data_IF_475309410121
#
_entry.id   IF_475309410121
#
_cell.length_a   1.000
_cell.length_b   1.000
_cell.length_c   1.000
_cell.angle_alpha   90.00
_cell.angle_beta   90.00
_cell.angle_gamma   90.00
#
_symmetry.space_group_name_H-M   'P 1'
#
loop_
_entity.id
_entity.type
_entity.pdbx_description
1 polymer ?
#
# COMPACT_ATOMS: atom_id res chain seq x y z
N UNK A 1 -20.28 -49.32 -34.11
CA UNK A 1 -18.91 -48.25 -34.14
C UNK A 1 -19.31 -46.84 -33.77
N UNK A 2 -19.70 -46.79 -32.52
CA UNK A 2 -20.41 -45.65 -32.12
C UNK A 2 -19.61 -44.46 -32.08
N UNK A 3 -19.82 -43.67 -33.13
CA UNK A 3 -19.34 -42.10 -33.36
C UNK A 3 -19.47 -41.05 -32.03
N UNK A 4 -18.09 -41.16 -31.30
CA UNK A 4 -18.12 -40.59 -30.23
C UNK A 4 -18.13 -39.00 -30.67
N UNK A 5 -19.19 -38.49 -29.90
CA UNK A 5 -19.46 -36.61 -30.18
C UNK A 5 -18.55 -36.11 -29.99
N UNK A 6 -17.77 -35.11 -30.80
CA UNK A 6 -17.07 -34.18 -30.92
C UNK A 6 -17.05 -33.59 -29.40
N UNK A 7 -16.47 -33.38 -27.95
CA UNK A 7 -16.00 -32.79 -26.87
C UNK A 7 -16.56 -31.26 -27.62
N UNK A 8 -16.95 -30.94 -26.65
CA UNK A 8 -17.49 -29.50 -26.83
C UNK A 8 -16.13 -28.75 -26.85
N UNK A 9 -16.12 -27.90 -28.05
CA UNK A 9 -14.73 -27.35 -27.61
C UNK A 9 -14.77 -25.66 -26.96
N UNK A 10 -13.55 -25.61 -26.07
CA UNK A 10 -13.46 -24.59 -25.17
C UNK A 10 -13.48 -23.39 -25.63
N UNK A 11 -14.52 -22.23 -25.23
CA UNK A 11 -14.20 -21.21 -25.75
C UNK A 11 -13.06 -20.17 -25.18
N UNK A 12 -11.93 -19.85 -25.59
CA UNK A 12 -10.94 -19.26 -24.93
C UNK A 12 -11.71 -17.87 -24.35
N UNK A 13 -12.28 -17.26 -25.61
CA UNK A 13 -13.05 -16.00 -25.23
C UNK A 13 -13.68 -15.71 -23.57
N UNK A 14 -14.32 -17.10 -23.76
CA UNK A 14 -15.12 -17.19 -22.00
C UNK A 14 -13.94 -17.14 -20.85
N UNK A 15 -12.57 -18.08 -20.99
CA UNK A 15 -11.42 -18.40 -19.97
C UNK A 15 -10.80 -16.38 -20.18
N UNK A 16 -11.02 -16.05 -21.20
CA UNK A 16 -9.99 -14.69 -21.12
C UNK A 16 -11.05 -13.66 -20.43
N UNK A 17 -12.53 -13.71 -20.55
CA UNK A 17 -13.31 -12.98 -19.23
C UNK A 17 -13.57 -13.13 -18.16
N UNK A 18 -13.78 -14.06 -17.81
CA UNK A 18 -13.77 -14.89 -16.70
C UNK A 18 -12.71 -14.88 -16.00
N UNK A 19 -11.11 -15.06 -16.09
CA UNK A 19 -9.82 -14.65 -15.53
C UNK A 19 -9.42 -13.65 -15.44
N UNK A 20 -9.71 -12.07 -16.56
CA UNK A 20 -10.12 -10.87 -16.64
C UNK A 20 -10.96 -10.21 -14.96
N UNK A 21 -11.99 -10.79 -15.18
CA UNK A 21 -12.75 -10.38 -14.25
C UNK A 21 -12.13 -11.18 -13.01
N UNK A 22 -11.89 -12.06 -12.70
CA UNK A 22 -11.16 -12.83 -10.90
C UNK A 22 -10.43 -11.85 -10.76
N UNK A 23 -8.98 -11.88 -11.47
CA UNK A 23 -7.67 -11.01 -11.33
C UNK A 23 -8.12 -9.75 -11.08
N UNK A 24 -9.26 -8.61 -11.57
CA UNK A 24 -9.65 -7.62 -11.58
C UNK A 24 -10.14 -7.58 -9.94
N UNK A 25 -10.95 -8.42 -9.53
CA UNK A 25 -11.33 -8.29 -8.46
C UNK A 25 -10.56 -8.96 -7.19
N UNK A 26 -9.85 -9.68 -7.29
CA UNK A 26 -8.47 -9.81 -6.43
C UNK A 26 -7.86 -8.64 -6.51
N UNK A 27 -7.43 -7.81 -7.60
CA UNK A 27 -6.61 -6.71 -7.28
C UNK A 27 -7.65 -5.37 -6.35
N UNK A 28 -8.71 -5.53 -6.93
CA UNK A 28 -9.72 -4.61 -5.86
C UNK A 28 -9.64 -4.93 -4.40
N UNK A 29 -9.77 -6.26 -3.87
CA UNK A 29 -9.98 -6.71 -2.79
C UNK A 29 -8.83 -6.25 -1.92
N UNK A 30 -7.03 -6.40 -2.95
CA UNK A 30 -6.35 -6.12 -2.29
C UNK A 30 -6.01 -4.89 -2.05
N UNK A 31 -6.26 -4.29 -2.85
CA UNK A 31 -6.35 -2.11 -2.80
C UNK A 31 -6.81 -2.01 -1.57
N UNK A 32 -8.61 -3.08 -1.30
CA UNK A 32 -9.28 -2.40 -0.25
C UNK A 32 -8.83 -2.76 1.29
N UNK A 33 -7.92 -4.35 1.57
CA UNK A 33 -7.18 -4.13 2.32
C UNK A 33 -6.34 -3.62 2.96
N UNK A 34 -5.37 -3.12 1.38
CA UNK A 34 -4.23 -2.31 1.88
C UNK A 34 -4.52 -0.66 2.27
N UNK A 35 -5.52 -0.42 1.97
CA UNK A 35 -6.51 1.15 2.65
C UNK A 35 -6.73 0.98 3.94
N UNK A 36 -7.59 -0.45 4.32
CA UNK A 36 -7.73 -0.58 5.80
C UNK A 36 -6.42 -1.02 6.10
N UNK A 37 -5.48 -1.32 5.78
CA UNK A 37 -4.36 -1.37 6.67
C UNK A 37 -3.37 -0.35 6.98
N UNK A 38 -3.92 0.36 5.84
CA UNK A 38 -2.70 1.62 6.22
C UNK A 38 -3.36 2.82 7.04
N UNK A 39 -5.07 2.41 6.70
CA UNK A 39 -6.09 3.61 7.77
C UNK A 39 -5.18 3.26 9.59
N UNK A 40 -4.81 1.82 9.70
CA UNK A 40 -4.52 1.43 11.13
C UNK A 40 -2.63 1.58 11.29
N UNK A 41 -1.89 2.07 10.31
CA UNK A 41 -0.64 2.43 10.62
C UNK A 41 -0.69 3.94 10.44
N UNK A 42 0.63 4.47 10.56
CA UNK A 42 1.20 6.11 10.63
C UNK A 42 1.06 6.34 9.04
N UNK A 43 0.05 7.40 9.15
CA UNK A 43 -0.23 7.59 7.37
C UNK A 43 0.75 8.77 7.26
N UNK A 44 1.64 8.48 6.10
CA UNK A 44 2.71 8.43 5.63
C UNK A 44 2.42 9.76 4.34
N UNK A 45 0.60 10.13 4.46
CA UNK A 45 0.06 11.17 3.62
C UNK A 45 -0.89 12.00 4.31
N UNK A 46 -1.39 12.81 4.29
CA UNK A 46 -2.40 13.96 5.14
C UNK A 46 -3.76 13.22 3.79
N UNK A 47 -4.54 13.23 4.42
CA UNK A 47 -5.93 12.37 3.94
C UNK A 47 -6.37 12.88 2.69
N UNK A 48 -7.21 11.97 1.78
CA UNK A 48 -7.55 12.16 0.68
C UNK A 48 -8.21 13.26 0.21
N UNK A 49 -7.77 14.28 -0.77
CA UNK A 49 -8.54 15.19 -0.90
C UNK A 49 -9.49 15.06 -2.87
N UNK A 50 -10.40 15.65 -3.10
CA UNK A 50 -11.14 15.33 -4.27
C UNK A 50 -10.21 14.50 -5.31
N UNK A 51 -8.98 14.32 -5.15
CA UNK A 51 -8.17 13.83 -6.30
C UNK A 51 -7.90 12.28 -5.75
N UNK A 52 -8.51 12.06 -5.05
CA UNK A 52 -8.58 10.48 -4.50
C UNK A 52 -9.15 9.98 -5.40
N UNK A 53 -10.41 10.29 -5.83
CA UNK A 53 -11.54 10.03 -6.26
C UNK A 53 -11.32 9.47 -8.08
N UNK A 54 -10.80 10.45 -8.40
CA UNK A 54 -9.74 10.30 -9.53
C UNK A 54 -8.76 9.67 -9.36
N UNK A 55 -8.08 9.42 -9.05
CA UNK A 55 -6.76 8.69 -8.83
C UNK A 55 -7.26 7.14 -8.58
N UNK A 56 -8.30 6.61 -8.00
CA UNK A 56 -9.25 5.47 -7.58
C UNK A 56 -9.51 5.13 -8.60
N UNK A 57 -10.22 6.40 -9.65
CA UNK A 57 -11.17 5.44 -10.95
C UNK A 57 -9.88 5.24 -11.93
N UNK A 58 -8.87 6.19 -12.38
CA UNK A 58 -7.98 5.98 -12.76
C UNK A 58 -7.06 4.76 -12.75
N UNK A 59 -6.72 4.17 -11.55
CA UNK A 59 -5.84 3.50 -11.17
C UNK A 59 -7.02 2.11 -11.25
N UNK A 60 -8.36 1.85 -10.94
CA UNK A 60 -9.08 0.95 -11.50
C UNK A 60 -9.13 0.55 -13.10
N UNK A 61 -9.00 1.43 -14.02
CA UNK A 61 -9.11 1.48 -14.86
C UNK A 61 -7.64 0.51 -15.67
N UNK A 62 -6.47 1.16 -14.74
CA UNK A 62 -5.38 0.78 -15.22
C UNK A 62 -5.07 -0.91 -14.80
N UNK A 63 -6.09 -1.29 -13.60
CA UNK A 63 -5.85 -2.58 -13.05
C UNK A 63 -6.69 -3.70 -13.65
N UNK A 64 -7.84 -2.78 -14.45
CA UNK A 64 -8.66 -3.74 -15.63
C UNK A 64 -7.95 -4.10 -16.82
N UNK A 65 -6.88 -2.87 -17.61
CA UNK A 65 -6.35 -3.47 -18.56
C UNK A 65 -5.00 -4.57 -18.35
N UNK A 66 -4.55 -4.25 -16.92
CA UNK A 66 -3.17 -5.09 -16.50
C UNK A 66 -3.91 -6.77 -15.84
N UNK A 67 -4.92 -6.63 -15.42
CA UNK A 67 -5.85 -8.08 -15.26
C UNK A 67 -6.04 -8.60 -16.88
N UNK A 68 -6.84 -7.53 -18.17
CA UNK A 68 -6.76 -8.32 -19.21
C UNK A 68 -5.34 -8.81 -19.53
N UNK A 69 -4.41 -7.84 -19.89
CA UNK A 69 -2.94 -8.24 -20.31
C UNK A 69 -2.45 -9.20 -19.59
N UNK A 70 -2.81 -9.84 -18.57
CA UNK A 70 -2.04 -11.30 -17.64
C UNK A 70 -3.07 -12.22 -18.18
N UNK A 71 -4.07 -11.88 -18.03
CA UNK A 71 -4.90 -12.71 -18.40
C UNK A 71 -4.74 -13.06 -19.98
N UNK A 72 -4.53 -12.44 -20.89
CA UNK A 72 -4.29 -12.85 -22.36
C UNK A 72 -2.32 -13.69 -22.54
N UNK A 73 -1.76 -13.03 -21.67
CA UNK A 73 0.23 -13.08 -21.97
C UNK A 73 0.23 -14.60 -21.15
N UNK A 74 -0.27 -14.80 -19.99
CA UNK A 74 -0.12 -15.46 -18.79
C UNK A 74 -1.39 -16.83 -19.14
N UNK A 75 -2.64 -16.52 -18.52
CA UNK A 75 -3.65 -17.31 -18.70
C UNK A 75 -3.87 -18.12 -19.55
N UNK A 76 -4.57 -17.41 -20.66
CA UNK A 76 -4.74 -18.56 -22.00
C UNK A 76 -3.85 -19.28 -21.80
N UNK A 77 -2.22 -18.64 -22.39
CA UNK A 77 -1.36 -19.67 -22.67
C UNK A 77 -1.33 -20.69 -21.36
N UNK A 78 -1.05 -20.68 -20.43
CA UNK A 78 -0.64 -21.55 -19.55
C UNK A 78 -1.70 -22.35 -19.01
N UNK A 79 -3.34 -21.94 -19.52
CA UNK A 79 -4.20 -23.39 -19.83
C UNK A 79 -4.31 -24.05 -21.43
N UNK A 80 -3.72 -23.22 -22.18
CA UNK A 80 -3.19 -23.78 -23.65
C UNK A 80 -1.98 -24.74 -23.34
N UNK A 81 -0.98 -24.71 -22.30
CA UNK A 81 -0.20 -25.57 -22.59
C UNK A 81 -0.27 -26.82 -21.62
N UNK A 82 -1.30 -26.58 -20.60
CA UNK A 82 -1.96 -27.53 -19.44
C UNK A 82 -2.70 -28.27 -19.98
N UNK A 83 -3.40 -28.07 -20.88
CA UNK A 83 -4.27 -28.94 -21.80
C UNK A 83 -3.74 -29.75 -23.07
N UNK A 84 -2.31 -29.67 -23.35
CA UNK A 84 -1.67 -29.94 -24.46
C UNK A 84 -0.84 -30.96 -23.70
N UNK A 85 -0.06 -30.82 -22.28
CA UNK A 85 0.40 -31.47 -21.36
C UNK A 85 -0.69 -32.73 -20.69
N UNK A 86 -2.12 -32.39 -19.92
CA UNK A 86 -3.01 -33.09 -19.63
C UNK A 86 -3.38 -34.55 -21.03
N UNK A 87 -3.29 -33.96 -22.13
CA UNK A 87 -3.70 -34.82 -23.36
C UNK A 87 -2.79 -35.69 -23.58
N UNK A 88 -0.93 -34.64 -23.74
CA UNK A 88 0.40 -36.29 -23.89
C UNK A 88 0.48 -37.34 -22.56
N UNK A 89 0.37 -36.65 -21.35
CA UNK A 89 0.30 -37.33 -20.13
C UNK A 89 -0.83 -38.40 -19.44
N UNK A 90 -1.58 -38.60 -20.51
CA UNK A 90 -2.52 -39.34 -20.39
C UNK A 90 -3.98 -39.75 -18.88
N UNK A 91 -3.98 -37.67 -18.40
CA UNK A 91 -4.06 -37.85 -16.88
C UNK A 91 -5.38 -36.87 -17.39
N UNK A 92 -6.84 -37.15 -16.67
CA UNK A 92 -7.82 -36.26 -16.43
C UNK A 92 -7.99 -35.03 -15.60
N UNK A 93 -6.92 -35.47 -14.41
CA UNK A 93 -6.82 -33.87 -13.69
C UNK A 93 -5.36 -33.05 -14.66
N UNK A 94 -6.55 -32.12 -15.14
CA UNK A 94 -5.35 -30.89 -15.55
C UNK A 94 -5.21 -29.96 -14.78
N UNK A 95 -5.93 -29.83 -13.50
CA UNK A 95 -5.28 -28.96 -12.47
C UNK A 95 -3.94 -28.59 -12.11
N UNK A 96 -2.94 -30.13 -11.46
CA UNK A 96 -1.68 -29.74 -11.26
C UNK A 96 -0.84 -29.31 -12.44
N UNK A 97 -1.42 -29.76 -13.56
CA UNK A 97 -0.68 -28.97 -14.41
C UNK A 97 -0.70 -27.66 -14.77
N UNK A 98 -1.90 -27.10 -14.32
CA UNK A 98 -2.24 -25.01 -14.50
C UNK A 98 -1.64 -24.60 -13.85
N UNK A 99 -1.31 -25.24 -12.56
CA UNK A 99 -0.57 -24.46 -11.16
C UNK A 99 0.75 -24.54 -11.25
N UNK A 100 1.67 -25.63 -11.94
CA UNK A 100 2.57 -25.96 -12.29
C UNK A 100 3.45 -25.15 -13.57
N UNK A 101 2.90 -24.77 -14.32
CA UNK A 101 2.77 -24.55 -15.70
C UNK A 101 2.87 -22.83 -15.41
N UNK A 102 1.92 -22.30 -14.39
CA UNK A 102 1.83 -20.91 -14.39
C UNK A 102 3.11 -20.52 -13.18
N UNK A 103 3.14 -21.59 -12.32
CA UNK A 103 4.47 -21.25 -11.27
C UNK A 103 5.84 -21.08 -11.92
N UNK A 104 5.60 -22.05 -13.00
CA UNK A 104 7.16 -21.48 -14.11
C UNK A 104 7.30 -20.68 -14.83
N UNK A 105 5.91 -20.44 -15.42
CA UNK A 105 6.04 -18.55 -15.93
C UNK A 105 6.49 -17.60 -15.61
N UNK A 106 6.12 -17.56 -13.89
CA UNK A 106 5.99 -16.22 -12.92
C UNK A 106 7.47 -16.53 -12.39
N UNK A 107 7.70 -17.61 -12.72
CA UNK A 107 9.54 -17.89 -11.78
C UNK A 107 10.33 -17.40 -12.31
N UNK A 108 10.47 -17.33 -14.44
CA UNK A 108 11.38 -16.38 -15.42
C UNK A 108 11.31 -15.31 -14.41
N UNK A 109 10.75 -14.10 -14.30
CA UNK A 109 10.60 -12.38 -14.60
C UNK A 109 11.13 -12.60 -13.11
N UNK A 110 10.68 -13.08 -11.96
CA UNK A 110 11.15 -13.02 -10.67
C UNK A 110 12.80 -13.43 -10.22
N UNK A 111 12.85 -14.55 -10.89
CA UNK A 111 14.73 -15.10 -11.28
C UNK A 111 15.13 -14.35 -12.11
N UNK A 112 14.88 -13.26 -13.43
CA UNK A 112 15.96 -12.40 -13.68
C UNK A 112 15.88 -10.89 -12.76
N UNK A 113 15.00 -10.84 -11.64
CA UNK A 113 14.61 -9.47 -10.89
C UNK A 113 15.50 -9.93 -9.63
N UNK A 114 15.77 -10.81 -9.37
CA UNK A 114 16.60 -11.55 -8.05
C UNK A 114 17.89 -11.23 -8.60
N UNK A 115 18.66 -11.18 -9.64
CA UNK A 115 20.12 -10.21 -9.64
C UNK A 115 20.24 -8.65 -9.31
N UNK A 116 19.57 -8.19 -9.57
CA UNK A 116 18.96 -6.91 -8.94
C UNK A 116 18.36 -6.63 -7.51
N UNK A 117 18.10 -8.02 -6.54
CA UNK A 117 17.53 -7.48 -5.27
C UNK A 117 18.28 -7.76 -4.40
N UNK A 118 18.08 -7.63 -3.23
CA UNK A 118 19.30 -8.59 -2.04
C UNK A 118 18.00 -9.10 -1.17
N UNK A 119 17.00 -9.18 -1.34
CA UNK A 119 15.81 -9.20 -0.18
C UNK A 119 15.00 -10.75 -1.32
N UNK A 120 15.48 -11.69 -1.05
CA UNK A 120 14.94 -13.42 -1.38
C UNK A 120 13.70 -13.73 -0.79
N UNK A 121 13.61 -12.94 0.16
CA UNK A 121 12.21 -13.28 0.78
C UNK A 121 11.25 -12.65 0.37
N UNK A 122 10.98 -11.14 0.06
CA UNK A 122 10.60 -10.59 -0.61
C UNK A 122 10.05 -11.25 -2.38
N UNK A 123 11.41 -11.28 -2.65
CA UNK A 123 10.87 -12.31 -4.18
C UNK A 123 10.23 -14.07 -4.30
N UNK A 124 10.35 -14.21 -2.88
CA UNK A 124 9.95 -15.24 -2.57
C UNK A 124 8.05 -15.25 -2.54
N UNK A 125 7.89 -14.18 -1.80
CA UNK A 125 6.65 -13.90 -1.30
C UNK A 125 5.78 -13.68 -2.61
N UNK A 126 6.52 -12.54 -3.26
CA UNK A 126 6.03 -11.64 -4.66
C UNK A 126 5.72 -13.07 -5.37
N UNK A 127 6.78 -14.13 -6.24
CA UNK A 127 6.98 -15.00 -6.67
C UNK A 127 5.61 -16.32 -6.66
N UNK A 128 4.78 -16.92 -4.98
CA UNK A 128 3.89 -17.19 -4.47
C UNK A 128 2.91 -16.49 -4.74
N UNK A 129 2.90 -15.15 -4.45
CA UNK A 129 1.05 -14.67 -4.68
C UNK A 129 0.92 -14.72 -5.84
N UNK A 130 1.76 -14.53 -7.11
CA UNK A 130 1.76 -14.11 -7.86
C UNK A 130 1.22 -15.53 -8.72
N UNK A 131 1.84 -16.70 -8.58
CA UNK A 131 1.41 -18.07 -9.14
C UNK A 131 -0.10 -18.34 -8.16
N UNK A 132 -0.41 -17.78 -7.11
CA UNK A 132 -1.39 -18.28 -6.40
C UNK A 132 -2.79 -17.18 -7.13
N UNK A 133 -2.53 -16.39 -7.40
CA UNK A 133 -3.48 -15.61 -8.27
C UNK A 133 -4.08 -15.74 -9.56
N UNK A 134 -2.56 -16.41 -9.96
CA UNK A 134 -2.99 -16.61 -11.98
C UNK A 134 -3.50 -18.07 -12.02
N UNK A 135 -3.62 -19.17 -10.52
CA UNK A 135 -3.89 -19.99 -10.59
C UNK A 135 -5.24 -20.17 -10.61
N UNK A 136 -5.94 -19.10 -9.69
CA UNK A 136 -7.42 -19.05 -9.29
C UNK A 136 -7.55 -18.56 -10.36
N UNK A 137 -7.48 -17.30 -11.34
CA UNK A 137 -8.03 -17.13 -12.38
C UNK A 137 -7.82 -17.96 -13.29
N UNK A 138 -7.11 -18.63 -13.77
CA UNK A 138 -7.02 -20.08 -14.40
C UNK A 138 -8.33 -21.09 -14.26
N UNK A 139 -8.29 -21.45 -13.36
CA UNK A 139 -8.58 -22.73 -12.75
C UNK A 139 -10.22 -22.21 -12.91
N UNK A 140 -10.75 -20.77 -12.06
CA UNK A 140 -11.67 -20.60 -12.29
C UNK A 140 -12.34 -20.36 -13.96
N UNK A 141 -11.17 -20.04 -14.61
CA UNK A 141 -11.87 -19.40 -16.08
C UNK A 141 -12.00 -21.00 -16.67
N UNK A 142 -11.20 -21.74 -16.35
CA UNK A 142 -11.65 -23.72 -17.16
C UNK A 142 -12.96 -24.10 -16.78
N UNK A 143 -13.79 -23.66 -15.23
CA UNK A 143 -14.89 -24.68 -15.38
C UNK A 143 -16.29 -23.98 -16.24
N UNK A 144 -17.12 -24.88 -16.51
CA UNK A 144 -17.78 -25.44 -18.01
C UNK A 144 -19.07 -24.91 -16.75
N UNK A 145 -19.93 -23.83 -16.46
CA UNK A 145 -21.03 -23.46 -16.29
C UNK A 145 -21.22 -22.13 -16.65
N UNK A 146 -22.39 -22.40 -17.17
CA UNK A 146 -23.04 -21.12 -17.91
C UNK A 146 -23.41 -19.82 -16.60
N UNK A 147 -23.55 -18.64 -16.99
CA UNK A 147 -23.84 -17.46 -16.25
C UNK A 147 -22.30 -17.63 -15.25
N UNK A 148 -21.07 -18.43 -15.59
CA UNK A 148 -20.33 -18.35 -14.38
C UNK A 148 -19.53 -16.77 -14.49
N UNK A 149 -19.21 -16.31 -15.44
CA UNK A 149 -18.81 -14.87 -15.31
C UNK A 149 -19.95 -13.75 -14.55
N UNK A 150 -21.40 -13.92 -14.44
CA UNK A 150 -22.33 -13.16 -13.87
C UNK A 150 -22.04 -13.25 -12.33
N UNK A 151 -22.10 -14.72 -12.32
CA UNK A 151 -21.85 -14.85 -10.93
C UNK A 151 -20.30 -14.82 -9.67
N UNK A 152 -19.68 -14.68 -10.79
CA UNK A 152 -18.08 -14.40 -10.44
C UNK A 152 -17.73 -12.62 -9.85
N UNK A 153 -18.70 -12.05 -10.98
CA UNK A 153 -18.93 -10.92 -10.71
C UNK A 153 -19.20 -10.83 -10.01
N UNK A 154 -20.82 -11.07 -9.45
CA UNK A 154 -22.11 -11.00 -8.29
C UNK A 154 -21.10 -11.28 -6.63
N UNK A 155 -20.57 -12.53 -6.57
CA UNK A 155 -19.60 -13.19 -5.50
C UNK A 155 -18.56 -12.03 -5.16
N UNK A 156 -17.72 -12.15 -6.06
CA UNK A 156 -16.86 -11.53 -5.49
C UNK A 156 -16.73 -9.66 -5.66
N UNK A 157 -17.73 -9.50 -6.19
CA UNK A 157 -18.13 -7.66 -5.55
C UNK A 157 -18.77 -7.69 -4.55
N UNK A 158 -19.39 -8.85 -3.85
CA UNK A 158 -20.44 -9.32 -2.85
C UNK A 158 -19.05 -9.43 -1.58
N UNK A 159 -17.88 -10.07 -2.27
CA UNK A 159 -16.96 -10.07 -1.15
C UNK A 159 -16.45 -9.46 -0.74
N UNK A 160 -16.12 -8.45 -1.98
CA UNK A 160 -15.09 -7.36 -1.52
C UNK A 160 -15.67 -6.03 -0.96
N UNK A 161 -17.20 -5.98 -1.44
CA UNK A 161 -17.91 -4.69 -0.33
C UNK A 161 -18.47 -5.74 1.14
N UNK A 162 -18.53 -6.95 0.94
CA UNK A 162 -18.34 -7.39 2.43
C UNK A 162 -17.43 -7.10 3.64
N UNK A 163 -16.28 -7.45 2.47
CA UNK A 163 -14.99 -6.91 3.60
C UNK A 163 -14.82 -5.31 3.74
N UNK A 164 -15.11 -4.45 2.75
CA UNK A 164 -14.99 -3.02 2.84
C UNK A 164 -16.06 -2.88 3.82
N UNK A 165 -17.07 -3.08 3.91
CA UNK A 165 -17.92 -2.84 5.12
C UNK A 165 -17.84 -3.26 6.31
N UNK A 166 -17.41 -4.57 6.92
CA UNK A 166 -17.00 -5.53 7.55
C UNK A 166 -15.84 -4.55 8.54
N UNK A 167 -14.36 -4.14 7.68
CA UNK A 167 -13.38 -3.51 7.84
C UNK A 167 -13.97 -1.80 8.36
N UNK A 168 -14.79 -1.15 7.26
CA UNK A 168 -15.07 -0.16 7.79
C UNK A 168 -15.96 0.56 9.08
N UNK A 169 -16.71 -0.77 9.12
CA UNK A 169 -17.25 -0.74 10.95
C UNK A 169 -16.41 -0.99 11.77
N UNK A 170 -15.54 -2.28 11.46
CA UNK A 170 -14.02 -2.57 12.61
C UNK A 170 -13.76 -1.00 13.28
N UNK A 171 -13.28 -0.24 12.33
CA UNK A 171 -12.74 0.93 12.22
C UNK A 171 -13.98 2.43 12.69
N UNK A 172 -14.62 2.07 12.58
CA UNK A 172 -15.88 3.53 12.73
C UNK A 172 -15.68 2.71 14.47
N UNK A 173 -15.97 2.14 14.91
CA UNK A 173 -16.73 1.35 16.05
C UNK A 173 -15.05 1.07 17.03
N UNK A 174 -13.74 1.68 16.48
CA UNK A 174 -12.61 0.94 17.26
C UNK A 174 -12.30 -0.18 17.83
N UNK A 175 -13.05 -0.93 17.14
CA UNK A 175 -12.53 -2.56 17.30
C UNK A 175 -11.24 -2.98 16.41
N UNK A 176 -11.05 -2.39 15.30
CA UNK A 176 -9.73 -2.25 15.28
C UNK A 176 -8.91 -0.71 15.23
N UNK A 177 -8.20 -0.16 16.06
CA UNK A 177 -8.04 1.36 16.25
C UNK A 177 -7.08 1.70 15.28
N UNK A 178 -7.92 3.14 14.67
CA UNK A 178 -7.35 3.84 13.63
C UNK A 178 -5.78 4.23 14.04
N UNK A 179 -5.36 4.21 13.36
CA UNK A 179 -3.58 5.12 13.87
C UNK A 179 -4.43 6.57 14.19
N UNK A 180 -3.65 7.43 15.30
CA UNK A 180 -3.86 8.71 15.82
C UNK A 180 -2.53 9.29 16.32
N UNK A 181 -2.23 10.31 16.47
CA UNK A 181 -1.10 10.64 16.63
C UNK A 181 -1.11 10.65 18.31
N UNK A 182 0.21 10.51 19.36
CA UNK A 182 0.07 10.76 20.53
C UNK A 182 -0.68 11.73 21.23
N UNK A 183 -0.91 11.82 22.28
CA UNK A 183 -1.47 13.50 22.87
C UNK A 183 -0.29 13.93 23.60
N UNK A 184 0.44 14.48 23.98
CA UNK A 184 1.60 15.03 23.85
C UNK A 184 0.68 16.21 25.06
N UNK A 185 1.24 16.63 25.79
CA UNK A 185 1.39 17.69 26.99
C UNK A 185 2.33 18.11 26.85
N UNK A 186 2.50 19.62 26.97
CA UNK A 186 3.58 20.52 27.52
C UNK A 186 4.99 19.92 28.54
N UNK A 187 4.12 19.04 29.52
CA UNK A 187 5.97 18.30 29.96
C UNK A 187 6.38 17.52 29.44
N UNK A 188 5.29 16.58 28.90
CA UNK A 188 5.85 15.59 27.90
C UNK A 188 6.50 15.91 27.05
N UNK A 189 6.24 16.87 26.65
CA UNK A 189 7.37 17.81 25.00
C UNK A 189 8.71 18.30 25.41
N UNK A 190 8.95 18.70 26.76
CA UNK A 190 10.18 18.80 27.47
C UNK A 190 11.25 17.47 27.28
N UNK A 191 12.39 18.12 26.57
CA UNK A 191 13.54 17.66 26.13
C UNK A 191 14.11 17.72 25.15
N UNK A 192 14.94 16.64 24.37
CA UNK A 192 15.83 16.96 23.42
C UNK A 192 15.37 15.76 21.98
N UNK A 193 15.15 16.83 21.41
CA UNK A 193 15.02 15.99 19.93
C UNK A 193 16.16 16.24 18.63
N UNK A 194 16.11 15.02 18.36
CA UNK A 194 17.20 14.64 17.07
C UNK A 194 16.70 14.51 15.66
N UNK A 195 17.24 15.02 14.77
CA UNK A 195 17.13 14.21 13.13
C UNK A 195 17.94 13.23 12.72
N UNK A 196 18.66 12.84 13.97
CA UNK A 196 19.35 11.74 13.97
C UNK A 196 20.76 11.90 12.70
N UNK A 197 20.63 13.08 12.11
CA UNK A 197 21.73 13.49 11.43
C UNK A 197 22.45 14.54 11.70
N UNK A 198 22.45 15.17 13.32
CA UNK A 198 22.75 16.60 13.86
C UNK A 198 22.33 17.64 14.15
N UNK A 199 21.04 17.65 13.75
CA UNK A 199 20.41 18.68 14.08
C UNK A 199 19.52 18.15 15.58
N UNK A 200 19.50 18.91 16.54
CA UNK A 200 18.60 18.73 17.47
C UNK A 200 17.83 20.19 17.94
N UNK A 201 17.36 20.10 18.93
CA UNK A 201 15.96 20.92 19.65
C UNK A 201 16.29 20.39 20.75
N UNK A 202 16.07 20.91 21.55
CA UNK A 202 16.33 21.01 23.47
C UNK A 202 14.95 22.25 23.22
N UNK A 203 13.92 21.13 23.92
CA UNK A 203 12.36 22.02 24.51
C UNK A 203 12.48 21.79 26.28
N UNK A 204 12.84 23.30 26.86
CA UNK A 204 12.75 22.72 28.18
C UNK A 204 11.16 23.40 28.86
N UNK A 205 10.71 22.73 29.85
CA UNK A 205 9.42 22.94 30.71
C UNK A 205 9.13 23.96 30.75
N UNK A 206 9.56 25.33 30.58
CA UNK A 206 9.45 26.97 30.66
C UNK A 206 8.79 27.23 29.49
N UNK A 207 9.29 26.68 28.47
CA UNK A 207 8.99 27.20 26.96
C UNK A 207 9.83 27.78 26.57
N UNK A 208 11.26 27.37 26.91
CA UNK A 208 11.98 27.93 26.25
C UNK A 208 12.74 26.98 25.25
N UNK A 209 13.08 27.26 24.43
CA UNK A 209 13.77 26.09 23.29
C UNK A 209 15.02 26.72 22.27
N UNK A 210 16.18 25.88 22.67
CA UNK A 210 17.54 25.76 21.90
C UNK A 210 17.26 24.76 20.95
N UNK A 211 17.94 25.30 19.40
CA UNK A 211 18.12 24.75 18.61
C UNK A 211 19.80 24.48 18.16
N UNK A 212 20.34 23.36 17.83
CA UNK A 212 21.48 23.03 17.23
C UNK A 212 21.36 22.37 15.71
N UNK A 213 21.99 23.53 14.79
CA UNK A 213 22.01 22.76 13.26
C UNK A 213 20.87 22.55 13.13
N UNK A 214 19.12 22.74 13.59
CA UNK A 214 18.18 22.15 12.60
C UNK A 214 17.90 22.74 11.20
N UNK A 215 17.92 22.05 10.44
CA UNK A 215 17.28 22.55 9.27
C UNK A 215 16.35 23.30 8.86
N UNK A 216 16.38 24.82 8.30
CA UNK A 216 15.60 25.20 8.12
C UNK A 216 15.13 25.14 6.14
N UNK A 217 14.00 25.25 5.62
CA UNK A 217 13.91 24.95 4.04
C UNK A 217 13.53 26.36 3.21
N UNK A 218 13.60 26.88 2.57
CA UNK A 218 12.86 28.34 2.07
C UNK A 218 12.13 27.02 0.95
N UNK A 219 10.67 27.36 0.70
CA UNK A 219 9.77 26.97 -0.16
C UNK A 219 10.36 26.32 -1.72
N UNK A 220 10.43 25.29 -1.76
CA UNK A 220 10.79 24.36 -3.38
C UNK A 220 12.37 24.48 -2.66
N UNK A 221 12.45 24.45 -1.88
CA UNK A 221 13.94 23.74 -1.31
C UNK A 221 13.79 22.10 -0.79
N UNK A 222 14.57 21.14 -1.23
CA UNK A 222 14.02 19.68 -1.06
C UNK A 222 15.15 19.16 0.50
N UNK A 223 14.82 17.98 1.01
CA UNK A 223 15.10 17.43 2.50
C UNK A 223 16.42 18.21 2.78
N UNK A 224 17.71 17.69 1.39
CA UNK A 224 18.90 17.35 1.40
C UNK A 224 19.38 18.74 1.64
N UNK A 225 18.52 20.13 1.38
CA UNK A 225 19.53 21.41 1.06
C UNK A 225 19.24 22.65 2.50
N UNK A 226 18.12 21.71 3.48
CA UNK A 226 18.18 22.93 4.96
C UNK A 226 19.47 23.43 5.17
N UNK A 227 19.32 24.93 5.25
CA UNK A 227 20.31 25.95 6.17
C UNK A 227 20.04 25.13 7.84
N UNK A 228 21.22 24.80 8.22
CA UNK A 228 21.41 24.76 9.52
C UNK A 228 20.75 26.10 10.18
N UNK A 229 20.18 26.09 11.49
CA UNK A 229 19.73 26.79 12.26
C UNK A 229 19.98 26.51 13.61
N UNK A 230 20.69 27.51 14.28
CA UNK A 230 21.16 27.67 16.00
C UNK A 230 21.05 28.68 16.59
N UNK A 231 20.55 28.66 17.39
CA UNK A 231 20.15 29.46 18.62
C UNK A 231 19.38 29.32 19.81
N UNK A 232 18.67 29.88 20.30
CA UNK A 232 17.63 29.82 21.94
C UNK A 232 16.65 31.13 21.27
N UNK A 233 15.17 30.34 21.73
CA UNK A 233 14.30 30.88 21.38
C UNK A 233 12.93 30.57 22.25
N UNK A 234 11.95 30.27 22.14
CA UNK A 234 9.99 30.24 22.28
C UNK A 234 9.93 29.15 22.00
N UNK A 235 9.22 27.92 22.80
CA UNK A 235 8.12 27.18 21.90
C UNK A 235 6.45 27.05 22.60
N UNK A 236 5.60 26.89 22.16
CA UNK A 236 4.68 26.56 22.36
C UNK A 236 3.77 25.33 21.51
N UNK A 237 2.80 24.51 22.86
CA UNK A 237 2.21 23.63 21.90
C UNK A 237 0.75 23.99 21.99
N UNK A 238 0.36 23.92 20.48
CA UNK A 238 -1.18 24.72 20.55
C UNK A 238 -1.91 22.70 20.49
N UNK A 239 -2.83 22.98 21.42
CA UNK A 239 -3.64 21.30 21.32
C UNK A 239 -4.64 21.39 19.95
N UNK A 240 -4.41 20.09 19.91
CA UNK A 240 -5.57 19.77 19.04
C UNK A 240 -7.38 20.04 19.05
N UNK A 241 -7.79 21.07 18.55
CA UNK A 241 -8.91 21.64 19.08
C UNK A 241 -10.08 20.30 19.20
N UNK A 242 -10.31 19.07 18.40
CA UNK A 242 -11.08 17.48 18.41
C UNK A 242 -10.62 16.63 18.21
N UNK A 243 -9.11 16.52 18.19
CA UNK A 243 -8.48 15.32 17.95
C UNK A 243 -7.19 15.71 17.69
N UNK A 244 -6.20 14.48 17.82
CA UNK A 244 -4.76 14.66 18.18
C UNK A 244 -3.95 15.06 17.07
N UNK A 245 -4.60 14.93 15.87
CA UNK A 245 -4.04 15.42 14.65
C UNK A 245 -4.19 17.04 14.19
N UNK A 246 -4.96 17.49 15.33
CA UNK A 246 -5.01 19.29 15.51
C UNK A 246 -3.50 19.51 15.94
N UNK A 247 -2.51 19.11 16.57
CA UNK A 247 -1.64 19.11 17.59
C UNK A 247 -0.87 19.67 16.39
N UNK A 248 -0.05 21.23 16.96
CA UNK A 248 1.10 21.60 16.40
C UNK A 248 1.97 22.08 17.67
N UNK A 249 3.37 21.91 17.23
CA UNK A 249 5.09 22.88 18.36
C UNK A 249 4.80 23.79 17.20
N UNK A 250 4.98 24.79 17.87
CA UNK A 250 5.42 26.17 17.14
C UNK A 250 7.08 26.82 17.90
N UNK A 251 7.97 26.82 17.37
CA UNK A 251 8.92 27.03 17.87
C UNK A 251 9.75 28.01 16.75
N UNK A 252 10.00 29.09 18.09
CA UNK A 252 10.32 30.43 17.15
C UNK A 252 12.11 31.08 17.89
N UNK A 253 12.29 30.72 17.20
CA UNK A 253 13.94 31.20 17.14
C UNK A 253 14.64 32.36 16.51
N UNK A 254 15.25 33.36 17.11
CA UNK A 254 15.68 34.61 16.37
C UNK A 254 16.30 34.21 14.76
N UNK A 255 16.03 35.18 13.95
CA UNK A 255 16.57 34.71 12.80
C UNK A 255 16.54 33.25 12.12
N UNK A 256 15.97 32.22 12.53
CA UNK A 256 15.04 31.29 11.98
C UNK A 256 13.80 30.86 11.70
N UNK A 257 12.99 31.52 10.62
CA UNK A 257 11.63 30.63 10.64
C UNK A 257 11.76 29.28 10.11
N UNK A 258 11.39 28.77 11.67
CA UNK A 258 10.76 27.28 11.45
C UNK A 258 9.14 27.39 10.96
N UNK A 259 8.55 26.38 10.38
CA UNK A 259 7.07 26.22 10.34
C UNK A 259 6.65 25.48 11.33
N UNK A 260 5.25 25.44 11.72
CA UNK A 260 4.44 24.86 12.99
C UNK A 260 4.77 23.05 12.33
N UNK A 261 5.41 22.78 13.57
CA UNK A 261 5.65 21.10 13.63
C UNK A 261 4.61 20.41 13.71
N UNK A 262 4.33 19.29 13.54
CA UNK A 262 3.16 18.04 13.90
C UNK A 262 3.65 17.41 14.45
N UNK A 263 2.75 16.18 15.42
CA UNK A 263 3.35 14.91 15.69
C UNK A 263 2.70 13.79 15.24
N UNK A 264 3.59 12.91 15.25
CA UNK A 264 3.35 11.56 15.26
C UNK A 264 3.67 10.93 15.85
N UNK A 265 4.40 9.16 15.70
CA UNK A 265 4.75 7.82 16.29
C UNK A 265 3.83 7.47 17.01
N UNK A 266 4.08 7.14 18.49
CA UNK A 266 3.28 6.51 18.98
C UNK A 266 3.35 7.07 20.80
N UNK A 267 3.00 6.72 21.49
CA UNK A 267 3.16 7.06 22.66
C UNK A 267 4.56 7.09 23.52
N UNK A 268 5.06 6.05 22.99
CA UNK A 268 6.58 5.68 23.87
C UNK A 268 7.44 6.09 22.74
N UNK A 269 7.39 6.52 21.78
CA UNK A 269 8.50 7.14 20.19
C UNK A 269 7.68 8.16 19.55
N UNK A 270 7.29 9.42 20.42
CA UNK A 270 6.66 10.23 19.82
C UNK A 270 7.65 11.11 18.58
N UNK A 271 7.35 11.68 17.49
CA UNK A 271 7.88 12.20 16.29
C UNK A 271 7.75 13.65 16.37
N UNK A 272 8.55 14.63 16.01
CA UNK A 272 8.02 16.21 15.22
C UNK A 272 8.19 15.99 14.06
N UNK A 273 7.36 16.41 13.30
CA UNK A 273 7.54 16.49 11.76
C UNK A 273 7.06 17.77 11.36
N UNK A 274 7.57 17.94 9.94
CA UNK A 274 7.01 19.58 8.84
C UNK A 274 7.27 18.59 7.30
N UNK A 275 6.61 18.67 6.72
CA UNK A 275 7.11 18.75 5.47
C UNK A 275 7.81 19.80 4.93
N UNK A 276 9.04 19.25 3.87
CA UNK A 276 9.64 20.08 3.02
C UNK A 276 9.78 20.02 1.66
N UNK A 277 10.41 20.98 0.95
CA UNK A 277 10.37 20.92 -0.39
C UNK A 277 9.06 21.00 -1.19
N UNK A 278 8.85 20.58 -2.61
CA UNK A 278 7.44 21.29 -3.45
C UNK A 278 6.17 20.17 -2.45
N UNK A 279 5.23 21.04 -2.54
CA UNK A 279 4.00 19.99 -1.66
C UNK A 279 4.24 19.09 -2.27
N UNK A 280 4.33 18.71 -3.74
CA UNK A 280 4.05 17.37 -4.23
C UNK A 280 5.26 16.04 -3.85
N UNK A 281 5.98 16.64 -3.36
CA UNK A 281 7.29 15.18 -3.37
C UNK A 281 7.54 14.61 -1.71
N UNK A 282 5.91 15.26 -1.01
CA UNK A 282 6.00 14.40 0.36
C UNK A 282 7.07 14.05 1.39
N UNK A 283 8.39 15.10 0.89
CA UNK A 283 8.87 14.75 1.55
C UNK A 283 9.18 16.11 3.32
N UNK A 284 9.54 14.59 4.48
CA UNK A 284 9.46 15.28 5.63
C UNK A 284 10.85 15.53 6.33
N UNK A 285 11.03 16.24 7.09
CA UNK A 285 11.88 17.08 7.88
C UNK A 285 11.65 16.12 9.55
N UNK A 286 12.08 15.46 10.01
CA UNK A 286 11.90 14.38 11.34
C UNK A 286 12.76 14.92 12.60
N UNK A 287 11.64 15.18 13.86
CA UNK A 287 12.97 14.74 14.83
C UNK A 287 12.36 13.53 15.74
N UNK A 288 13.14 12.60 16.28
CA UNK A 288 12.93 11.97 17.43
C UNK A 288 13.28 12.44 18.53
N UNK A 289 12.61 11.72 19.66
CA UNK A 289 13.10 12.13 21.18
C UNK A 289 14.28 11.37 21.49
N UNK A 290 15.20 11.95 22.00
CA UNK A 290 16.69 11.81 22.17
C UNK A 290 16.54 11.01 23.37
N UNK A 291 17.38 9.57 23.58
CA UNK A 291 16.62 8.89 24.88
C UNK A 291 17.94 9.82 25.60
#
# INVERSE_FOLDING_TARGET
MESAEPAPRRSYGRVLAVSTAVLFLEAVLAAVLTVLYVLTREPLRPGPTADALAALLAVSQLVLVAAFVLSLAAVLPGVALADALGRVFGGRDAWPWTVSVLAALTGLPVAACADARRDATGLLTAWASATAVLSAAALIGRLRREGLFGLVLARGAAVVAGIGLLGSFALWTDIVPKYRPPLLTEASMAGTWSDGRGGTVALAADGTATASAVKHFRTGEGSGWGRGCSGTGTWTLTPGRRNTWGQRVDIRIPGCPLPAWRIAGSPERPELYHRVGDPDDNDLYELRRSR
#
